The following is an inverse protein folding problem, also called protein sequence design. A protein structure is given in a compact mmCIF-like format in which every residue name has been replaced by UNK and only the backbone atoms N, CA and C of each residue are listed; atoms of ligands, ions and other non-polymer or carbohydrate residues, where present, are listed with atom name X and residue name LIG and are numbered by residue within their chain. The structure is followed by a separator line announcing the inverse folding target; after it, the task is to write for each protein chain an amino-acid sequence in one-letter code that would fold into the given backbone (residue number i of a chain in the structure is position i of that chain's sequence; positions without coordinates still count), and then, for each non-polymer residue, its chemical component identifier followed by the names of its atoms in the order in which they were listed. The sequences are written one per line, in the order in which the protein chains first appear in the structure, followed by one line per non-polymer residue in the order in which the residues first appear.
data_IF_252472041342
#
_entry.id   IF_252472041342
#
_cell.length_a   1.000
_cell.length_b   1.000
_cell.length_c   1.000
_cell.angle_alpha   90.00
_cell.angle_beta   90.00
_cell.angle_gamma   90.00
#
_symmetry.space_group_name_H-M   'P 1'
#
loop_
_entity.id
_entity.type
_entity.pdbx_description
1 polymer ?
#
# COMPACT_ATOMS: atom_id res chain seq x y z
N UNK A 1 -32.47 -14.47 -40.75
CA UNK A 1 -31.57 -13.60 -40.73
C UNK A 1 -30.70 -12.92 -39.93
N UNK A 2 -29.78 -13.04 -40.13
CA UNK A 2 -28.26 -12.79 -39.04
C UNK A 2 -28.49 -11.04 -38.53
N UNK A 3 -28.94 -11.22 -37.48
CA UNK A 3 -29.06 -9.95 -36.78
C UNK A 3 -27.45 -9.61 -36.27
N UNK A 4 -27.19 -8.13 -37.22
CA UNK A 4 -25.44 -8.09 -37.21
C UNK A 4 -25.36 -7.35 -35.59
N UNK A 5 -24.76 -8.05 -34.41
CA UNK A 5 -24.43 -7.03 -33.33
C UNK A 5 -24.50 -5.57 -34.04
N UNK A 6 -24.90 -4.78 -33.80
CA UNK A 6 -24.27 -2.88 -34.35
C UNK A 6 -23.29 -3.10 -32.72
N UNK A 7 -21.73 -3.02 -32.85
CA UNK A 7 -20.78 -2.56 -32.51
C UNK A 7 -20.67 -1.17 -32.78
N UNK A 8 -20.23 -0.38 -31.61
CA UNK A 8 -20.00 0.83 -31.71
C UNK A 8 -18.90 1.33 -32.77
N UNK A 9 -18.82 1.87 -33.82
CA UNK A 9 -17.57 1.86 -34.63
C UNK A 9 -17.16 3.51 -34.17
N UNK A 10 -15.81 4.03 -34.52
CA UNK A 10 -15.23 4.98 -33.91
C UNK A 10 -15.78 5.88 -35.24
N UNK A 11 -15.91 7.33 -34.58
CA UNK A 11 -16.98 7.83 -35.85
C UNK A 11 -18.15 8.46 -35.40
N UNK A 12 -18.82 7.07 -34.70
CA UNK A 12 -20.26 7.12 -34.52
C UNK A 12 -20.48 8.07 -33.67
N UNK A 13 -21.55 8.82 -34.14
CA UNK A 13 -22.22 9.82 -33.29
C UNK A 13 -23.40 8.87 -32.39
N UNK A 14 -23.30 9.13 -30.67
CA UNK A 14 -24.13 8.74 -29.86
C UNK A 14 -24.84 9.70 -29.14
N UNK A 15 -26.52 9.79 -29.02
CA UNK A 15 -26.90 10.70 -28.49
C UNK A 15 -27.20 10.27 -27.14
N UNK A 16 -27.21 10.93 -26.24
CA UNK A 16 -27.93 10.45 -24.73
C UNK A 16 -29.11 11.58 -24.26
N UNK A 17 -29.71 11.15 -23.56
CA UNK A 17 -30.89 12.60 -22.71
C UNK A 17 -30.49 12.37 -21.25
N UNK A 18 -30.42 12.86 -20.84
CA UNK A 18 -30.19 13.30 -19.37
C UNK A 18 -30.88 12.97 -18.54
N UNK A 19 -30.79 11.84 -17.60
CA UNK A 19 -31.91 11.21 -16.90
C UNK A 19 -32.84 12.30 -15.67
N UNK A 20 -34.25 11.96 -15.76
CA UNK A 20 -34.91 12.70 -14.59
C UNK A 20 -34.31 13.16 -13.25
N UNK A 21 -33.60 11.90 -12.74
CA UNK A 21 -33.27 11.54 -11.53
C UNK A 21 -31.56 12.71 -11.40
N UNK A 22 -31.22 13.30 -12.27
CA UNK A 22 -30.13 14.29 -12.35
C UNK A 22 -29.80 15.54 -11.22
N UNK A 23 -28.87 15.50 -10.21
CA UNK A 23 -29.29 16.53 -9.30
C UNK A 23 -28.54 17.80 -9.80
N UNK A 24 -29.34 19.18 -9.74
CA UNK A 24 -29.77 19.81 -9.87
C UNK A 24 -28.55 21.13 -10.44
N UNK A 25 -27.11 20.77 -9.47
CA UNK A 25 -25.90 21.53 -9.31
C UNK A 25 -25.46 20.67 -10.65
N UNK A 26 -25.52 19.26 -11.33
CA UNK A 26 -24.98 18.77 -12.45
C UNK A 26 -25.53 19.51 -13.40
N UNK A 27 -26.95 19.61 -13.61
CA UNK A 27 -27.17 20.37 -14.49
C UNK A 27 -26.53 22.06 -14.78
N UNK A 28 -26.50 22.70 -13.79
CA UNK A 28 -26.01 23.84 -14.08
C UNK A 28 -24.36 24.24 -14.78
N UNK A 29 -24.10 22.96 -13.87
CA UNK A 29 -22.17 22.63 -14.59
C UNK A 29 -22.28 22.20 -16.04
N UNK A 30 -23.49 21.31 -16.41
CA UNK A 30 -23.33 20.77 -17.59
C UNK A 30 -23.68 22.39 -18.80
N UNK A 31 -24.75 22.86 -18.38
CA UNK A 31 -25.08 24.54 -18.59
C UNK A 31 -23.63 25.49 -18.88
N UNK A 32 -23.09 25.83 -18.22
CA UNK A 32 -21.63 26.54 -17.75
C UNK A 32 -20.89 26.14 -18.78
N UNK A 33 -20.76 24.77 -18.79
CA UNK A 33 -19.97 23.83 -19.81
C UNK A 33 -20.27 24.17 -21.48
N UNK A 34 -21.58 24.03 -21.37
CA UNK A 34 -22.01 24.61 -22.93
C UNK A 34 -21.93 25.69 -23.63
N UNK A 35 -22.05 26.52 -22.00
CA UNK A 35 -21.84 28.33 -22.68
C UNK A 35 -20.24 28.49 -22.89
N UNK A 36 -19.14 27.85 -21.95
CA UNK A 36 -18.06 28.27 -22.27
C UNK A 36 -17.58 27.37 -23.18
N UNK A 37 -17.69 26.21 -23.65
CA UNK A 37 -17.17 25.65 -24.94
C UNK A 37 -17.31 25.86 -26.01
N UNK A 38 -18.95 25.41 -26.23
CA UNK A 38 -20.12 26.45 -27.29
C UNK A 38 -19.64 24.82 -28.40
N UNK A 39 -19.02 25.16 -29.64
CA UNK A 39 -18.44 24.76 -30.60
C UNK A 39 -17.90 23.22 -30.46
N UNK A 40 -17.20 22.84 -28.79
CA UNK A 40 -16.20 22.14 -28.49
C UNK A 40 -16.85 21.23 -27.56
N UNK A 41 -18.10 21.83 -27.23
CA UNK A 41 -18.86 20.67 -26.24
C UNK A 41 -19.32 19.36 -25.99
N UNK A 42 -20.01 18.84 -27.46
CA UNK A 42 -19.72 17.28 -27.69
C UNK A 42 -18.29 17.07 -27.69
N UNK A 43 -17.48 17.39 -28.07
CA UNK A 43 -15.93 16.77 -27.54
C UNK A 43 -15.74 16.55 -26.07
N UNK A 44 -15.70 17.68 -25.61
CA UNK A 44 -15.61 17.81 -24.18
C UNK A 44 -16.20 16.75 -23.17
N UNK A 45 -17.71 16.66 -23.63
CA UNK A 45 -18.77 15.51 -23.13
C UNK A 45 -18.23 13.69 -23.52
N UNK A 46 -17.80 13.71 -24.91
CA UNK A 46 -17.04 12.78 -24.84
C UNK A 46 -15.91 11.98 -24.37
N UNK A 47 -15.09 13.35 -23.88
CA UNK A 47 -13.89 12.96 -22.86
C UNK A 47 -14.30 12.27 -21.47
N UNK A 48 -15.40 12.92 -20.91
CA UNK A 48 -15.98 12.49 -19.71
C UNK A 48 -16.50 11.35 -20.10
N UNK A 49 -17.00 11.07 -20.83
CA UNK A 49 -17.97 9.78 -21.12
C UNK A 49 -16.59 8.43 -21.01
N UNK A 50 -16.05 8.76 -21.80
CA UNK A 50 -14.60 8.26 -22.45
C UNK A 50 -13.78 7.81 -20.89
N UNK A 51 -13.56 8.84 -20.10
CA UNK A 51 -12.98 8.49 -18.88
C UNK A 51 -14.44 7.65 -17.73
N UNK A 52 -15.29 7.97 -17.83
CA UNK A 52 -16.00 7.56 -17.06
C UNK A 52 -16.60 6.18 -17.28
N UNK A 53 -16.42 5.73 -18.85
CA UNK A 53 -16.40 4.18 -19.23
C UNK A 53 -15.18 3.74 -18.48
N UNK A 54 -13.85 4.43 -18.92
CA UNK A 54 -12.35 3.93 -18.45
C UNK A 54 -12.48 3.53 -16.86
N UNK A 55 -13.13 4.38 -16.47
CA UNK A 55 -13.00 3.95 -14.70
C UNK A 55 -13.93 3.03 -14.51
N UNK A 56 -15.17 3.23 -15.08
CA UNK A 56 -16.09 1.93 -14.84
C UNK A 56 -15.30 0.12 -15.03
N UNK A 57 -14.60 0.59 -15.98
CA UNK A 57 -13.88 -1.04 -16.20
C UNK A 57 -12.75 -1.33 -15.36
N UNK A 58 -12.68 0.12 -14.68
CA UNK A 58 -11.45 -0.27 -13.73
C UNK A 58 -12.00 -1.12 -12.56
N UNK A 59 -13.07 -0.29 -12.05
CA UNK A 59 -13.58 -0.26 -11.03
C UNK A 59 -14.72 -1.88 -10.72
N UNK A 60 -14.36 -2.94 -11.64
CA UNK A 60 -14.47 -4.29 -12.05
C UNK A 60 -13.27 -4.86 -11.51
N UNK A 61 -12.05 -4.87 -11.60
CA UNK A 61 -10.83 -5.08 -11.28
C UNK A 61 -10.35 -4.82 -10.20
N UNK A 62 -9.28 -4.85 -9.22
CA UNK A 62 -8.97 -4.77 -8.30
C UNK A 62 -7.64 -4.16 -8.76
N UNK A 63 -7.75 -3.11 -9.47
CA UNK A 63 -6.58 -1.98 -9.84
C UNK A 63 -6.19 -0.96 -8.38
N UNK A 64 -5.20 -0.95 -8.19
CA UNK A 64 -4.76 0.16 -7.41
C UNK A 64 -3.89 1.42 -8.32
N UNK A 65 -4.61 2.34 -7.83
CA UNK A 65 -3.92 3.37 -9.32
C UNK A 65 -2.96 4.33 -8.16
N UNK A 66 -1.58 4.14 -8.33
CA UNK A 66 -0.34 4.77 -7.41
C UNK A 66 0.16 6.01 -8.33
N UNK A 67 0.17 7.23 -7.70
CA UNK A 67 0.77 8.03 -8.70
C UNK A 67 2.09 8.04 -8.52
N UNK A 68 3.09 8.82 -8.92
CA UNK A 68 4.43 8.31 -9.10
C UNK A 68 5.28 10.00 -8.67
N UNK A 69 5.81 9.80 -7.47
CA UNK A 69 6.63 11.02 -7.11
C UNK A 69 7.37 11.98 -8.07
N UNK A 70 7.90 11.37 -8.67
CA UNK A 70 8.46 12.00 -10.57
C UNK A 70 8.11 11.37 -11.37
N UNK A 71 8.47 11.86 -13.05
CA UNK A 71 8.31 11.77 -13.88
C UNK A 71 9.58 10.39 -14.61
N UNK A 72 8.57 9.21 -14.79
CA UNK A 72 9.88 8.24 -15.16
C UNK A 72 10.86 8.82 -16.24
N UNK A 73 11.72 7.85 -16.52
CA UNK A 73 12.75 8.37 -18.03
C UNK A 73 11.73 7.28 -19.08
N UNK A 74 12.52 7.39 -20.15
CA UNK A 74 12.28 6.99 -21.21
C UNK A 74 12.38 4.81 -20.76
N UNK A 75 13.49 4.77 -20.45
CA UNK A 75 14.14 3.80 -19.92
C UNK A 75 13.10 3.09 -18.56
N UNK A 76 13.17 3.42 -17.70
CA UNK A 76 12.17 3.29 -16.67
C UNK A 76 11.28 3.19 -17.33
N UNK A 77 10.08 3.36 -18.22
CA UNK A 77 8.72 3.34 -18.48
C UNK A 77 8.63 1.89 -19.73
N UNK A 78 10.25 1.94 -20.63
CA UNK A 78 9.82 0.57 -20.92
C UNK A 78 10.21 -0.36 -20.23
N UNK A 79 11.14 -0.62 -19.04
CA UNK A 79 11.36 -1.63 -18.24
C UNK A 79 10.37 -1.96 -17.39
N UNK A 80 9.10 -1.02 -17.29
CA UNK A 80 8.21 -1.47 -16.51
C UNK A 80 6.47 -2.01 -16.82
N UNK A 81 6.96 -2.15 -18.63
CA UNK A 81 5.93 -2.22 -19.38
C UNK A 81 6.72 -4.10 -19.80
N UNK A 82 7.70 -4.38 -19.33
CA UNK A 82 7.97 -5.61 -19.77
C UNK A 82 7.97 -6.44 -18.99
N UNK A 83 7.52 -7.44 -19.15
CA UNK A 83 6.41 -8.61 -18.55
C UNK A 83 7.42 -8.95 -17.64
N UNK A 84 8.62 -9.78 -17.30
CA UNK A 84 8.86 -9.54 -16.38
C UNK A 84 9.69 -8.58 -15.46
N UNK A 85 9.45 -7.35 -15.47
CA UNK A 85 9.39 -6.23 -14.84
C UNK A 85 8.14 -6.16 -14.09
N UNK A 86 6.91 -6.28 -14.84
CA UNK A 86 5.38 -6.87 -14.37
C UNK A 86 5.44 -7.51 -13.20
N UNK A 87 5.62 -8.83 -13.51
CA UNK A 87 5.58 -9.99 -12.66
C UNK A 87 6.84 -9.65 -11.04
N UNK A 88 7.93 -9.02 -11.59
CA UNK A 88 8.92 -8.48 -10.14
C UNK A 88 7.93 -7.77 -9.39
N UNK A 89 7.34 -6.46 -10.04
CA UNK A 89 6.55 -5.15 -9.31
C UNK A 89 5.50 -6.14 -8.53
N UNK A 90 5.09 -6.58 -9.76
CA UNK A 90 3.71 -7.73 -8.67
C UNK A 90 4.06 -8.22 -7.48
N UNK A 91 5.33 -9.19 -7.48
CA UNK A 91 5.79 -9.88 -6.10
C UNK A 91 6.12 -9.01 -5.53
N UNK A 92 6.92 -8.23 -5.50
CA UNK A 92 7.39 -7.25 -4.79
C UNK A 92 5.94 -6.52 -3.96
N UNK A 93 4.96 -6.22 -4.48
CA UNK A 93 3.78 -5.48 -4.06
C UNK A 93 3.14 -6.36 -3.25
N UNK A 94 2.60 -7.81 -3.73
CA UNK A 94 2.57 -9.01 -2.74
C UNK A 94 2.71 -9.14 -1.70
N UNK A 95 4.30 -8.98 -2.17
CA UNK A 95 4.89 -9.64 0.09
C UNK A 95 4.31 -8.02 0.30
N UNK A 96 4.44 -6.56 0.00
CA UNK A 96 4.01 -5.91 1.03
C UNK A 96 2.89 -5.55 1.71
N UNK A 97 1.87 -6.56 0.70
CA UNK A 97 0.05 -6.57 0.93
C UNK A 97 0.39 -7.59 2.54
N UNK A 98 1.15 -8.63 2.00
CA UNK A 98 0.66 -9.47 2.99
C UNK A 98 1.80 -9.66 4.72
N UNK A 99 2.73 -8.77 4.78
CA UNK A 99 3.55 -8.40 6.06
C UNK A 99 3.81 -6.63 5.90
N UNK A 100 3.08 -6.02 6.24
CA UNK A 100 3.37 -4.18 6.09
C UNK A 100 4.05 -3.63 7.10
N UNK A 101 4.36 -4.49 8.17
CA UNK A 101 5.36 -4.09 9.50
C UNK A 101 6.72 -4.37 8.85
N UNK A 102 7.22 -5.55 8.43
CA UNK A 102 8.40 -5.64 7.55
C UNK A 102 8.47 -4.69 6.46
N UNK A 103 7.57 -4.06 5.49
CA UNK A 103 7.51 -3.19 4.17
C UNK A 103 7.63 -1.79 5.09
N UNK A 104 8.01 -1.54 6.32
CA UNK A 104 8.22 -0.15 7.28
C UNK A 104 9.53 -0.69 7.50
N UNK A 105 10.34 -1.46 7.81
CA UNK A 105 11.63 -1.95 8.26
C UNK A 105 12.18 -1.69 6.77
N UNK A 106 11.93 -2.23 5.74
CA UNK A 106 12.50 -2.26 4.56
C UNK A 106 12.76 -0.41 3.83
N UNK A 107 11.10 0.44 4.10
CA UNK A 107 11.85 1.51 3.79
C UNK A 107 12.25 2.25 4.66
N UNK A 108 13.14 1.64 5.93
CA UNK A 108 13.59 2.61 7.06
C UNK A 108 14.75 2.43 6.90
N UNK A 109 15.33 1.02 6.26
CA UNK A 109 16.44 0.74 5.69
C UNK A 109 16.78 1.34 3.46
N UNK A 110 16.14 1.23 3.16
CA UNK A 110 16.41 1.82 2.02
C UNK A 110 16.48 3.11 1.96
N UNK A 111 15.93 4.12 3.25
CA UNK A 111 16.33 5.62 3.54
C UNK A 111 17.78 5.60 4.42
N UNK A 112 18.15 4.80 5.40
CA UNK A 112 19.11 4.78 5.66
C UNK A 112 20.51 4.30 5.36
N UNK A 113 20.13 3.50 3.87
CA UNK A 113 20.96 2.90 3.19
C UNK A 113 21.85 1.99 3.73
N UNK A 114 21.37 1.08 4.82
CA UNK A 114 21.60 0.08 6.01
C UNK A 114 21.37 -1.48 5.20
N UNK A 115 22.25 -2.12 4.59
CA UNK A 115 21.86 -3.58 4.12
C UNK A 115 21.00 -4.12 4.75
N UNK A 116 21.59 -4.24 6.30
CA UNK A 116 20.80 -5.09 7.29
C UNK A 116 19.44 -4.48 8.22
N UNK A 117 18.33 -5.12 7.98
CA UNK A 117 17.35 -4.83 8.84
C UNK A 117 16.67 -4.40 9.75
N UNK A 118 17.85 -5.15 10.80
CA UNK A 118 18.15 -5.38 12.07
C UNK A 118 18.79 -4.00 12.53
N UNK A 119 20.14 -4.01 11.61
CA UNK A 119 20.89 -2.97 11.91
C UNK A 119 19.99 -1.29 11.79
N UNK A 120 19.27 -1.29 10.67
CA UNK A 120 18.51 0.00 10.51
C UNK A 120 17.22 0.40 11.83
N UNK A 121 17.09 -0.74 12.52
CA UNK A 121 15.92 -0.61 13.44
C UNK A 121 16.57 -0.39 14.94
N UNK A 122 18.05 -0.64 15.02
CA UNK A 122 18.97 -0.20 16.06
C UNK A 122 19.32 1.54 15.79
N UNK A 123 19.57 1.77 14.38
CA UNK A 123 20.02 3.11 14.38
C UNK A 123 18.88 4.08 14.69
N UNK A 124 17.47 3.57 14.25
CA UNK A 124 16.38 4.34 14.57
C UNK A 124 16.39 5.06 15.92
N UNK A 125 16.47 4.01 16.97
CA UNK A 125 16.55 3.68 18.35
C UNK A 125 17.56 4.75 18.92
N UNK A 126 19.07 4.62 18.29
CA UNK A 126 19.80 5.32 18.50
C UNK A 126 19.79 7.21 18.47
N UNK A 127 18.94 7.26 17.27
CA UNK A 127 18.55 8.58 16.80
C UNK A 127 17.01 9.00 17.13
N UNK A 128 16.49 8.32 18.15
CA UNK A 128 15.49 8.80 19.21
C UNK A 128 16.06 8.80 20.49
N UNK A 129 17.04 8.06 20.86
CA UNK A 129 17.58 8.08 21.90
C UNK A 129 18.46 9.72 21.91
N UNK A 130 19.04 9.90 20.65
CA UNK A 130 19.75 11.18 20.49
C UNK A 130 19.30 12.24 20.76
N UNK A 131 18.11 12.33 20.40
CA UNK A 131 17.02 13.33 20.16
C UNK A 131 16.34 13.46 21.56
N UNK A 132 16.41 13.09 22.80
CA UNK A 132 16.27 13.28 24.09
C UNK A 132 17.46 14.27 24.65
N UNK A 133 18.35 14.56 24.44
CA UNK A 133 19.39 14.94 24.89
C UNK A 133 19.46 16.52 24.66
N UNK A 134 19.13 17.07 23.69
CA UNK A 134 19.05 18.63 23.26
C UNK A 134 18.31 19.48 23.88
N UNK A 135 18.71 20.01 25.49
CA UNK A 135 18.40 21.40 25.59
C UNK A 135 16.69 21.75 25.99
N UNK A 136 16.26 21.98 27.27
CA UNK A 136 15.24 22.35 27.34
C UNK A 136 14.61 24.02 27.26
N UNK A 137 13.98 24.46 26.31
CA UNK A 137 13.81 25.35 25.98
C UNK A 137 13.57 26.78 26.88
N UNK A 138 13.53 27.58 27.47
CA UNK A 138 13.26 28.68 28.03
C UNK A 138 11.93 28.52 27.97
N UNK A 139 10.80 28.44 28.55
CA UNK A 139 9.89 28.74 28.47
C UNK A 139 9.47 30.42 29.27
N UNK A 140 9.27 31.50 28.88
CA UNK A 140 8.94 32.86 29.20
C UNK A 140 7.47 32.16 30.16
N UNK A 141 7.93 33.17 31.32
CA UNK A 141 6.80 33.08 32.72
C UNK A 141 5.17 33.83 32.03
N UNK A 142 4.52 32.73 31.88
CA UNK A 142 3.21 33.11 31.58
C UNK A 142 2.25 32.56 32.91
N UNK A 143 1.87 33.72 33.46
CA UNK A 143 1.21 33.45 34.97
C UNK A 143 -0.36 32.36 34.34
N UNK A 144 -0.26 31.14 35.20
CA UNK A 144 -1.90 30.81 34.56
C UNK A 144 -2.35 30.20 35.84
N UNK A 145 -3.46 30.55 36.42
CA UNK A 145 -3.62 29.86 37.67
C UNK A 145 -4.08 29.03 37.77
N UNK A 146 -4.30 28.12 38.94
CA UNK A 146 -4.28 26.78 39.52
C UNK A 146 -5.33 25.60 38.70
N UNK A 147 -4.56 24.75 38.36
CA UNK A 147 -5.71 23.16 37.91
C UNK A 147 -5.62 22.76 38.80
N UNK A 148 -6.93 21.52 38.74
CA UNK A 148 -7.08 20.99 39.86
C UNK A 148 -6.08 19.37 39.81
N UNK A 149 -5.83 19.24 40.85
CA UNK A 149 -5.24 18.12 41.16
C UNK A 149 -5.89 16.24 40.87
N UNK A 150 -6.05 15.65 40.17
CA UNK A 150 -6.51 14.47 39.80
C UNK A 150 -5.26 13.56 40.23
N UNK A 151 -5.31 12.61 40.97
CA UNK A 151 -4.38 11.84 40.86
C UNK A 151 -4.91 10.32 40.14
N UNK A 152 -3.47 10.20 39.70
CA UNK A 152 -3.60 8.65 39.06
C UNK A 152 -2.51 7.92 38.62
N UNK A 153 -2.13 7.71 39.93
CA UNK A 153 -0.73 6.93 40.15
C UNK A 153 -0.88 5.64 40.09
N UNK A 154 -1.98 4.78 40.10
CA UNK A 154 -2.44 3.34 40.26
C UNK A 154 -2.62 2.19 38.76
N UNK A 155 -1.73 3.18 38.09
CA UNK A 155 -2.29 2.46 36.64
C UNK A 155 -0.27 1.55 36.28
N UNK A 156 0.54 1.61 37.07
CA UNK A 156 1.56 1.56 36.73
C UNK A 156 2.15 -0.05 37.34
N UNK A 157 1.34 -0.92 38.54
CA UNK A 157 1.50 -1.24 39.01
C UNK A 157 1.06 -2.77 38.79
N UNK A 158 -0.11 -2.58 37.70
CA UNK A 158 -0.93 -4.11 37.39
C UNK A 158 -0.18 -4.59 36.47
N UNK A 159 0.42 -3.74 35.67
CA UNK A 159 1.53 -4.35 34.62
C UNK A 159 2.73 -5.41 34.68
N UNK A 160 3.30 -5.12 36.15
CA UNK A 160 4.93 -5.91 36.50
C UNK A 160 4.21 -7.19 37.23
N UNK A 161 2.97 -7.48 37.28
CA UNK A 161 2.48 -8.68 37.90
C UNK A 161 2.40 -9.59 36.88
N UNK A 162 1.49 -9.32 35.54
CA UNK A 162 1.69 -10.11 34.88
C UNK A 162 2.49 -10.54 33.93
N UNK A 163 3.78 -10.01 33.74
CA UNK A 163 4.78 -10.39 33.44
C UNK A 163 5.78 -11.60 34.10
N UNK A 164 5.73 -11.49 35.14
CA UNK A 164 6.49 -13.00 36.30
C UNK A 164 5.78 -14.28 36.00
N UNK A 165 4.77 -13.96 34.97
CA UNK A 165 3.74 -15.50 34.35
C UNK A 165 4.47 -16.28 33.18
N UNK A 166 4.90 -15.19 32.44
CA UNK A 166 5.79 -15.75 31.10
C UNK A 166 7.04 -16.81 31.19
N UNK A 167 6.93 -17.41 31.37
CA UNK A 167 8.37 -18.56 31.16
C UNK A 167 8.43 -18.87 30.03
N UNK A 168 10.17 -18.91 29.55
CA UNK A 168 10.29 -18.99 27.90
C UNK A 168 10.10 -20.82 28.16
N UNK A 169 10.50 -21.55 28.92
CA UNK A 169 9.99 -22.90 29.38
C UNK A 169 8.78 -23.30 29.16
N UNK A 170 7.55 -22.37 29.30
CA UNK A 170 6.22 -22.80 28.91
C UNK A 170 6.08 -22.53 27.37
N UNK A 171 6.57 -22.43 26.59
CA UNK A 171 6.23 -21.74 25.45
C UNK A 171 6.81 -22.74 24.52
N UNK A 172 7.85 -23.20 24.80
CA UNK A 172 8.62 -24.89 24.37
C UNK A 172 7.66 -26.34 24.38
N UNK A 173 7.32 -26.04 25.28
CA UNK A 173 6.11 -27.23 25.37
C UNK A 173 4.71 -26.97 24.71
N UNK A 174 4.58 -25.71 24.15
CA UNK A 174 3.23 -25.35 23.28
C UNK A 174 3.58 -25.40 21.94
N UNK A 175 4.97 -25.38 21.48
CA UNK A 175 5.47 -25.71 20.33
C UNK A 175 5.44 -27.11 20.11
N UNK A 176 6.29 -27.57 21.26
CA UNK A 176 6.01 -29.58 20.95
C UNK A 176 5.02 -30.31 20.72
N UNK A 177 3.25 -29.26 21.36
CA UNK A 177 2.35 -30.26 21.30
C UNK A 177 2.07 -30.32 20.10
N UNK A 178 2.12 -28.91 18.71
CA UNK A 178 1.51 -28.82 17.97
C UNK A 178 2.43 -29.50 16.99
N UNK A 179 3.87 -30.16 16.84
CA UNK A 179 4.60 -30.49 16.30
C UNK A 179 3.96 -31.93 15.69
N UNK A 180 3.19 -32.58 16.53
CA UNK A 180 3.02 -34.58 16.60
C UNK A 180 2.19 -34.52 16.10
N UNK A 181 1.26 -33.67 15.16
CA UNK A 181 -0.05 -34.25 14.66
C UNK A 181 -0.11 -33.38 12.99
N UNK A 182 1.11 -33.03 12.02
CA UNK A 182 0.51 -32.58 10.68
C UNK A 182 1.58 -33.16 9.94
N UNK A 183 2.09 -34.21 9.89
CA UNK A 183 3.38 -34.83 8.90
C UNK A 183 2.76 -35.98 8.27
N UNK A 184 2.42 -36.28 7.40
CA UNK A 184 2.63 -37.23 6.04
C UNK A 184 1.59 -36.60 4.88
N UNK A 185 2.51 -35.73 3.92
CA UNK A 185 2.68 -36.11 2.44
C UNK A 185 3.08 -35.27 1.88
N UNK A 186 4.70 -36.26 1.23
CA UNK A 186 5.34 -35.61 0.19
C UNK A 186 6.38 -34.24 0.18
N UNK A 187 7.36 -34.29 0.43
CA UNK A 187 8.34 -33.54 -0.05
C UNK A 187 9.72 -34.22 -0.07
N UNK A 188 9.66 -35.57 -0.80
CA UNK A 188 11.14 -35.64 -1.33
C UNK A 188 11.71 -35.46 -2.71
N UNK A 189 11.60 -34.35 -3.56
CA UNK A 189 11.92 -34.00 -4.83
C UNK A 189 12.41 -32.44 -4.40
N UNK A 190 12.26 -31.84 -3.62
CA UNK A 190 12.26 -29.96 -3.94
C UNK A 190 14.14 -30.13 -2.87
N UNK A 191 14.65 -31.16 -1.98
CA UNK A 191 16.13 -30.96 -1.96
C UNK A 191 17.28 -30.93 -2.74
N UNK A 192 16.77 -32.37 -4.05
CA UNK A 192 17.49 -32.52 -5.16
C UNK A 192 18.32 -31.08 -6.08
N UNK A 193 16.51 -30.68 -6.08
CA UNK A 193 17.39 -29.16 -7.77
C UNK A 193 18.24 -28.23 -6.82
N UNK A 194 18.46 -28.26 -5.63
CA UNK A 194 19.33 -27.03 -5.26
C UNK A 194 20.79 -28.06 -4.72
N UNK A 195 20.80 -29.33 -5.01
CA UNK A 195 22.02 -29.65 -4.79
C UNK A 195 22.51 -29.69 -6.42
N UNK A 196 21.67 -29.41 -7.31
CA UNK A 196 22.33 -29.40 -9.09
C UNK A 196 22.61 -28.22 -9.13
N UNK A 197 21.93 -27.09 -8.74
CA UNK A 197 22.28 -25.43 -8.85
C UNK A 197 23.65 -25.82 -8.04
N UNK A 198 23.74 -26.51 -7.14
CA UNK A 198 25.07 -25.74 -6.52
C UNK A 198 26.46 -26.68 -6.58
N UNK A 199 26.32 -27.37 -7.72
CA UNK A 199 27.51 -28.06 -8.29
C UNK A 199 27.95 -27.45 -9.53
N UNK A 200 27.05 -26.82 -10.60
CA UNK A 200 27.23 -25.79 -11.32
C UNK A 200 27.85 -24.96 -10.92
N UNK A 201 28.06 -24.58 -9.95
CA UNK A 201 29.08 -22.92 -9.64
C UNK A 201 30.29 -23.30 -9.14
N UNK A 202 30.44 -24.41 -8.91
CA UNK A 202 32.05 -25.20 -8.75
C UNK A 202 33.20 -25.97 -9.54
N UNK A 203 32.81 -25.38 -11.28
CA UNK A 203 33.48 -25.44 -12.27
C UNK A 203 34.09 -24.50 -12.78
#
# INVERSE_FOLDING_TARGET
MSQSKKSVERGQSITFRVPSDTPDHLLRQLSHLKDTERRNFSSKIAQFVLNGVNESLTKGKETVTIPLPKPLTKEQRNWIKHEHSEALIGSILYQLMMDPIRATSLLASLNSNAYDINEALYLQEQEAAAAEDHNPLEVPDIDLGPLPEEDSDDNWKDIDDELDGLSMDNLQEELHEKANEETVEDDEDEEDLLGDFLSSMNK
#
